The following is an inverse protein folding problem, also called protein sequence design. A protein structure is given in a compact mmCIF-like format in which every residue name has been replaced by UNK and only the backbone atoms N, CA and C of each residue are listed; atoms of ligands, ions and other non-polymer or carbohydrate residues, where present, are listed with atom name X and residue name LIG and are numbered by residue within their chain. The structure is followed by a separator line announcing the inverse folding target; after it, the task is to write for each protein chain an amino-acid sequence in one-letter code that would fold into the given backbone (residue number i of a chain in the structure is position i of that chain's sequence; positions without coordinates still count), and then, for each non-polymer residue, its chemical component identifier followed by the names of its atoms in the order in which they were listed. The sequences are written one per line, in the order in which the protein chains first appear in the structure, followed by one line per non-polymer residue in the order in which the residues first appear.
data_IF_360232734617
#
_entry.id   IF_360232734617
#
_cell.length_a   1.000
_cell.length_b   1.000
_cell.length_c   1.000
_cell.angle_alpha   90.00
_cell.angle_beta   90.00
_cell.angle_gamma   90.00
#
_symmetry.space_group_name_H-M   'P 1'
#
loop_
_entity.id
_entity.type
_entity.pdbx_description
1 polymer ?
#
# COMPACT_ATOMS: atom_id res chain seq x y z
N UNK A 1 -13.43 -1.83 -21.43
CA UNK A 1 -11.96 -0.94 -20.93
C UNK A 1 -11.77 -2.26 -19.83
N UNK A 2 -10.65 -2.63 -20.34
CA UNK A 2 -9.64 -3.58 -19.13
C UNK A 2 -9.39 -3.48 -18.07
N UNK A 3 -9.98 -3.54 -16.95
CA UNK A 3 -9.17 -2.87 -15.70
C UNK A 3 -7.72 -3.63 -15.36
N UNK A 4 -7.11 -2.97 -14.72
CA UNK A 4 -5.97 -3.67 -14.81
C UNK A 4 -6.30 -5.07 -13.73
N UNK A 5 -5.01 -5.74 -13.57
CA UNK A 5 -5.13 -7.06 -13.12
C UNK A 5 -5.72 -7.34 -11.81
N UNK A 6 -4.43 -5.61 -11.34
CA UNK A 6 -5.04 -5.82 -9.58
C UNK A 6 -5.78 -5.22 -9.37
N UNK A 7 -6.85 -4.29 -10.61
CA UNK A 7 -8.20 -4.10 -9.76
C UNK A 7 -9.61 -5.50 -9.78
N UNK A 8 -8.81 -6.29 -10.73
CA UNK A 8 -9.97 -7.30 -11.28
C UNK A 8 -9.37 -8.22 -9.88
N UNK A 9 -8.25 -8.32 -9.09
CA UNK A 9 -7.89 -9.46 -7.79
C UNK A 9 -8.44 -8.36 -6.58
N UNK A 10 -8.33 -6.86 -6.87
CA UNK A 10 -9.06 -6.41 -5.35
C UNK A 10 -10.55 -6.70 -5.30
N UNK A 11 -11.18 -6.43 -6.60
CA UNK A 11 -12.59 -6.60 -6.65
C UNK A 11 -13.03 -7.89 -6.26
N UNK A 12 -12.17 -8.90 -6.63
CA UNK A 12 -12.94 -10.13 -6.19
C UNK A 12 -12.42 -10.54 -4.91
N UNK A 13 -11.27 -10.00 -4.39
CA UNK A 13 -11.24 -10.32 -3.17
C UNK A 13 -12.26 -9.56 -2.57
N UNK A 14 -12.61 -8.25 -2.21
CA UNK A 14 -13.88 -7.77 -1.65
C UNK A 14 -15.08 -8.39 -2.23
N UNK A 15 -15.89 -8.88 -3.13
CA UNK A 15 -16.79 -10.15 -3.47
C UNK A 15 -16.75 -10.81 -2.23
N UNK A 16 -15.34 -11.95 -2.06
CA UNK A 16 -15.70 -12.84 -1.32
C UNK A 16 -15.55 -12.29 0.32
N UNK A 17 -14.97 -11.91 0.62
CA UNK A 17 -15.55 -10.91 1.66
C UNK A 17 -16.22 -11.07 2.27
N UNK A 18 -17.23 -10.36 1.41
CA UNK A 18 -18.68 -10.23 2.35
C UNK A 18 -19.13 -9.44 2.93
N UNK A 19 -19.48 -9.49 3.96
CA UNK A 19 -19.84 -8.64 5.52
C UNK A 19 -18.38 -8.21 6.25
N UNK A 20 -17.21 -8.89 5.84
CA UNK A 20 -16.30 -8.59 6.07
C UNK A 20 -15.69 -7.35 5.63
N UNK A 21 -16.20 -7.05 4.30
CA UNK A 21 -15.28 -5.96 3.57
C UNK A 21 -15.40 -4.56 4.06
N UNK A 22 -16.22 -4.27 4.83
CA UNK A 22 -16.72 -3.06 5.60
C UNK A 22 -16.13 -3.04 6.78
N UNK A 23 -15.19 -4.26 7.16
CA UNK A 23 -14.61 -3.84 8.48
C UNK A 23 -12.63 -4.44 8.22
N UNK A 24 -12.59 -5.07 6.74
CA UNK A 24 -11.33 -4.55 6.25
C UNK A 24 -10.95 -3.12 5.49
N UNK A 25 -9.16 -2.96 5.30
CA UNK A 25 -8.96 -2.04 4.67
C UNK A 25 -7.58 -2.58 3.88
N UNK A 26 -7.88 -2.54 2.37
CA UNK A 26 -6.90 -2.94 1.51
C UNK A 26 -5.50 -1.86 1.50
N UNK A 27 -4.43 -2.48 1.56
CA UNK A 27 -3.07 -1.55 1.36
C UNK A 27 -2.21 -2.65 0.24
N UNK A 28 -0.99 -2.23 0.21
CA UNK A 28 -0.11 -2.58 -0.38
C UNK A 28 -0.08 -2.26 -2.22
N UNK A 29 0.58 -3.64 -2.97
CA UNK A 29 1.48 -3.52 -4.32
C UNK A 29 -0.18 -3.36 -4.57
N UNK A 30 -1.36 -4.04 -4.34
CA UNK A 30 -3.03 -4.32 -5.49
C UNK A 30 -3.39 -2.73 -5.20
N UNK A 31 -3.11 -1.66 -4.20
CA UNK A 31 -4.13 -0.32 -3.62
C UNK A 31 -3.33 0.45 -4.59
N UNK A 32 -1.61 0.80 -5.09
CA UNK A 32 -1.07 1.42 -5.58
C UNK A 32 -1.34 1.99 -7.18
N UNK A 33 -2.23 1.37 -7.88
CA UNK A 33 -3.28 1.82 -8.79
C UNK A 33 -4.16 2.62 -8.50
N UNK A 34 -4.77 2.90 -7.88
CA UNK A 34 -5.85 3.77 -6.98
C UNK A 34 -5.66 5.03 -6.16
N UNK A 35 -4.12 5.28 -5.98
CA UNK A 35 -3.95 6.97 -5.91
C UNK A 35 -3.05 7.68 -6.93
N UNK A 36 -3.62 7.46 -8.15
CA UNK A 36 -3.43 8.09 -9.42
C UNK A 36 -4.53 8.04 -10.27
N UNK A 37 -4.13 8.86 -11.39
CA UNK A 37 -4.76 9.15 -12.51
C UNK A 37 -4.98 8.28 -13.30
N UNK A 38 -6.59 8.24 -14.17
CA UNK A 38 -7.14 7.52 -14.93
C UNK A 38 -5.54 7.33 -16.55
N UNK A 39 -4.89 8.56 -16.63
CA UNK A 39 -3.66 8.28 -17.44
C UNK A 39 -2.75 8.20 -17.37
N UNK A 40 -2.76 7.65 -15.77
CA UNK A 40 -1.51 7.46 -15.81
C UNK A 40 -0.95 6.08 -16.42
N UNK A 41 0.17 5.39 -16.85
CA UNK A 41 0.72 4.20 -17.01
C UNK A 41 0.12 3.28 -15.98
N UNK A 42 -0.14 1.76 -16.39
CA UNK A 42 -0.44 0.62 -15.33
C UNK A 42 0.67 0.61 -14.62
N UNK A 43 -0.16 0.56 -13.33
CA UNK A 43 0.90 0.27 -12.08
C UNK A 43 1.54 -1.68 -12.10
N UNK A 44 2.63 -1.75 -11.73
CA UNK A 44 3.09 -3.00 -11.93
C UNK A 44 1.78 -4.36 -11.09
N UNK A 45 2.05 -5.04 -11.79
CA UNK A 45 0.97 -6.57 -11.26
C UNK A 45 1.49 -7.02 -10.06
N UNK A 46 1.13 -7.68 -9.08
CA UNK A 46 1.07 -8.34 -7.97
C UNK A 46 0.44 -9.04 -7.48
N UNK A 47 0.62 -10.39 -7.01
CA UNK A 47 0.38 -11.62 -7.19
C UNK A 47 -0.85 -12.06 -5.51
N UNK A 48 -0.43 -10.87 -4.90
CA UNK A 48 -0.93 -10.85 -3.70
C UNK A 48 -2.14 -9.91 -3.17
N UNK A 49 -2.87 -9.91 -2.48
CA UNK A 49 -3.63 -8.60 -1.98
C UNK A 49 -3.84 -8.91 -0.67
N UNK A 50 -3.24 -7.35 0.03
CA UNK A 50 -2.85 -6.90 1.26
C UNK A 50 -4.18 -6.76 2.01
N UNK A 51 -4.85 -6.87 3.45
CA UNK A 51 -5.90 -6.17 4.18
C UNK A 51 -5.55 -6.36 5.66
N UNK A 52 -5.72 -5.24 5.69
CA UNK A 52 -5.76 -4.94 7.64
C UNK A 52 -6.97 -5.24 8.42
N UNK A 53 -7.30 -5.79 9.22
CA UNK A 53 -7.84 -6.03 10.07
C UNK A 53 -8.07 -5.27 11.51
N UNK A 54 -8.85 -4.44 11.68
CA UNK A 54 -8.55 -4.37 13.44
C UNK A 54 -9.00 -5.38 14.25
N UNK A 55 -8.20 -6.03 15.04
CA UNK A 55 -8.33 -7.18 15.96
C UNK A 55 -7.93 -6.40 17.45
N UNK A 56 -8.83 -6.92 18.38
CA UNK A 56 -8.18 -6.49 20.15
C UNK A 56 -8.10 -7.54 20.49
N UNK A 57 -8.50 -8.70 20.54
CA UNK A 57 -8.22 -10.36 21.01
C UNK A 57 -7.86 -11.18 20.52
N UNK A 58 -7.19 -12.37 21.12
CA UNK A 58 -6.85 -13.47 20.31
C UNK A 58 -8.37 -13.94 20.33
N UNK A 59 -9.10 -13.93 20.89
CA UNK A 59 -10.43 -14.67 20.48
C UNK A 59 -10.95 -13.88 19.66
N UNK A 60 -11.26 -12.70 19.31
CA UNK A 60 -11.84 -12.29 17.55
C UNK A 60 -10.73 -12.34 16.63
N UNK A 61 -9.74 -12.77 16.52
CA UNK A 61 -8.48 -13.28 15.44
C UNK A 61 -9.22 -14.72 15.41
N UNK A 62 -9.29 -15.88 15.91
CA UNK A 62 -10.00 -16.79 16.15
C UNK A 62 -11.46 -17.13 15.59
N UNK A 63 -12.13 -16.15 15.90
CA UNK A 63 -13.51 -15.90 15.18
C UNK A 63 -13.42 -15.24 13.53
N UNK A 64 -12.58 -14.34 13.64
CA UNK A 64 -11.97 -13.91 11.93
C UNK A 64 -11.79 -15.32 10.93
N UNK A 65 -11.14 -15.71 11.84
CA UNK A 65 -10.18 -17.49 10.92
C UNK A 65 -11.31 -18.26 10.62
N UNK A 66 -12.44 -18.47 11.74
CA UNK A 66 -13.52 -19.37 11.36
C UNK A 66 -14.42 -18.54 10.34
N UNK A 67 -14.43 -17.17 10.40
CA UNK A 67 -14.90 -17.10 9.32
C UNK A 67 -14.68 -16.76 8.01
N UNK A 68 -13.42 -16.51 7.93
CA UNK A 68 -12.54 -16.58 6.29
C UNK A 68 -12.78 -18.28 6.29
N UNK A 69 -13.01 -18.95 6.91
CA UNK A 69 -13.09 -20.41 6.35
C UNK A 69 -14.38 -20.52 5.85
N UNK A 70 -15.00 -20.21 6.34
CA UNK A 70 -16.61 -20.05 6.03
C UNK A 70 -16.85 -19.84 4.74
N UNK A 71 -15.86 -18.91 4.37
CA UNK A 71 -16.06 -18.10 3.21
C UNK A 71 -15.05 -18.93 2.19
N UNK A 72 -14.23 -19.30 2.66
CA UNK A 72 -14.04 -20.81 1.51
C UNK A 72 -12.08 -20.26 1.51
N UNK A 73 -11.61 -19.35 2.34
CA UNK A 73 -10.79 -19.07 2.68
C UNK A 73 -9.94 -19.81 3.40
N UNK A 74 -8.33 -20.69 2.39
CA UNK A 74 -7.15 -21.76 3.07
C UNK A 74 -6.59 -20.93 3.65
N UNK A 75 -5.72 -21.10 4.47
CA UNK A 75 -4.61 -20.99 5.04
C UNK A 75 -2.88 -21.50 3.93
N UNK A 76 -2.35 -20.71 3.87
CA UNK A 76 -1.00 -21.12 2.85
C UNK A 76 -0.16 -21.89 3.65
N UNK A 77 -0.03 -23.02 4.41
CA UNK A 77 0.54 -23.17 5.46
C UNK A 77 1.86 -23.59 4.26
N UNK A 78 2.12 -23.77 3.19
CA UNK A 78 3.17 -24.08 2.59
C UNK A 78 3.86 -23.14 1.99
N UNK A 79 3.53 -21.66 2.37
CA UNK A 79 4.21 -20.23 2.16
C UNK A 79 5.11 -20.04 3.12
N UNK A 80 4.69 -20.83 4.52
CA UNK A 80 5.49 -20.29 5.99
C UNK A 80 4.66 -18.71 6.04
N UNK A 81 4.00 -18.29 5.16
CA UNK A 81 3.29 -16.76 5.86
C UNK A 81 2.46 -17.25 7.09
N UNK A 82 2.29 -16.59 8.20
CA UNK A 82 1.37 -16.84 8.69
C UNK A 82 -0.06 -16.30 8.57
N UNK A 83 -0.18 -15.16 8.50
CA UNK A 83 -1.42 -14.37 7.62
C UNK A 83 -1.58 -14.72 6.00
N UNK A 84 -0.91 -15.15 5.48
CA UNK A 84 -1.49 -15.51 4.03
C UNK A 84 -2.54 -16.83 4.15
N UNK A 85 -3.65 -16.27 2.85
CA UNK A 85 -4.57 -17.34 2.58
C UNK A 85 -4.91 -17.50 1.20
N UNK A 86 -5.31 -18.49 0.61
CA UNK A 86 -5.59 -18.86 -0.45
C UNK A 86 -7.20 -18.92 -0.79
N UNK A 87 -7.62 -18.12 -1.55
CA UNK A 87 -8.80 -18.36 -2.17
C UNK A 87 -9.13 -18.35 -4.04
N UNK A 88 -9.66 -19.27 -4.21
CA UNK A 88 -9.94 -19.55 -5.66
C UNK A 88 -8.54 -19.28 -6.45
N UNK A 89 -7.88 -19.32 -6.49
CA UNK A 89 -6.03 -19.17 -7.01
C UNK A 89 -5.87 -17.59 -7.26
N UNK A 90 -6.39 -17.09 -5.64
CA UNK A 90 -5.99 -15.51 -5.08
C UNK A 90 -5.36 -15.81 -3.90
N UNK A 91 -3.90 -15.35 -3.76
CA UNK A 91 -3.37 -14.88 -2.45
C UNK A 91 -3.69 -14.16 -2.33
N UNK A 92 -4.29 -13.41 -0.68
CA UNK A 92 -4.87 -12.54 0.29
C UNK A 92 -3.82 -12.88 1.48
N UNK A 93 -3.07 -11.93 1.71
CA UNK A 93 -2.71 -11.65 3.25
C UNK A 93 -3.14 -10.92 4.30
N UNK A 94 -3.72 -11.42 5.16
CA UNK A 94 -5.21 -10.84 5.96
C UNK A 94 -4.30 -10.43 7.29
N UNK A 95 -3.96 -9.19 7.54
CA UNK A 95 -2.95 -9.02 8.62
C UNK A 95 -3.87 -8.04 9.72
N UNK A 96 -3.39 -8.36 11.25
CA UNK A 96 -3.71 -7.90 12.17
C UNK A 96 -2.88 -5.84 11.75
N UNK A 97 -3.96 -5.05 12.61
CA UNK A 97 -3.28 -3.69 12.65
C UNK A 97 -1.98 -3.71 13.82
N UNK A 98 -2.17 -4.56 14.63
CA UNK A 98 -0.96 -4.95 15.39
C UNK A 98 -0.29 -6.54 15.19
N UNK A 99 0.72 -6.45 14.59
CA UNK A 99 1.07 -7.53 13.87
C UNK A 99 2.87 -8.32 14.89
N UNK A 100 2.72 -7.32 15.48
CA UNK A 100 4.15 -7.25 16.15
C UNK A 100 4.90 -9.23 16.54
N UNK A 101 3.11 -10.02 17.13
CA UNK A 101 3.32 -11.22 17.20
C UNK A 101 3.89 -12.40 16.23
N UNK A 102 3.23 -11.53 14.98
CA UNK A 102 3.80 -12.06 13.48
C UNK A 102 4.97 -11.79 12.83
N UNK A 103 5.96 -11.32 13.29
CA UNK A 103 7.10 -11.13 13.12
C UNK A 103 6.94 -9.60 11.74
N UNK A 104 6.27 -9.20 11.59
CA UNK A 104 6.26 -7.83 10.82
C UNK A 104 5.45 -6.53 11.56
N UNK A 105 5.88 -5.62 11.69
CA UNK A 105 5.10 -4.69 11.93
C UNK A 105 5.24 -3.59 11.41
N UNK A 106 4.32 -2.36 10.91
CA UNK A 106 4.17 -1.42 10.49
C UNK A 106 3.21 -0.11 11.23
N UNK A 107 4.47 1.20 11.72
CA UNK A 107 3.65 2.27 12.77
C UNK A 107 1.96 2.46 12.30
N UNK A 108 2.36 2.84 10.88
CA UNK A 108 0.90 3.63 10.36
C UNK A 108 0.05 2.65 10.10
N UNK A 109 -0.29 1.28 10.69
CA UNK A 109 -1.51 0.36 10.41
C UNK A 109 -2.13 0.69 11.40
N UNK A 110 -2.36 0.96 12.44
CA UNK A 110 -3.18 1.60 13.30
C UNK A 110 -4.13 2.54 12.90
N UNK A 111 -3.17 4.10 12.57
CA UNK A 111 -3.99 5.41 12.46
C UNK A 111 -4.54 5.40 10.61
N UNK A 112 -3.83 4.22 9.80
CA UNK A 112 -4.60 3.95 8.69
C UNK A 112 -5.48 3.64 8.44
N UNK A 113 -5.61 2.76 9.24
CA UNK A 113 -6.98 1.70 9.12
C UNK A 113 -8.01 2.55 9.99
N UNK A 114 -7.72 3.18 11.17
CA UNK A 114 -8.52 4.59 11.51
C UNK A 114 -9.35 5.41 11.05
N UNK A 115 -7.99 5.63 9.67
CA UNK A 115 -8.47 7.08 8.85
C UNK A 115 -8.77 6.53 7.66
N UNK A 116 -8.80 5.42 7.25
CA UNK A 116 -9.02 5.00 5.74
C UNK A 116 -10.40 5.52 5.76
N UNK A 117 -10.14 5.54 3.78
CA UNK A 117 -11.06 6.24 2.86
C UNK A 117 -12.07 5.29 1.88
N UNK A 118 -13.03 5.15 1.84
CA UNK A 118 -13.81 4.60 0.68
C UNK A 118 -13.30 4.71 -0.73
N UNK A 119 -13.19 3.93 -1.22
CA UNK A 119 -12.93 3.94 -3.04
C UNK A 119 -13.66 2.66 -3.40
N UNK A 120 -14.26 3.76 -4.56
CA UNK A 120 -15.34 3.03 -5.55
C UNK A 120 -14.76 2.24 -6.77
N UNK A 121 -14.28 0.82 -6.58
CA UNK A 121 -13.73 0.61 -7.79
C UNK A 121 -14.52 0.37 -9.05
N UNK A 122 -16.03 -0.18 -8.93
CA UNK A 122 -17.03 0.23 -10.04
C UNK A 122 -18.31 0.53 -9.67
N UNK A 123 -19.31 0.52 -9.93
CA UNK A 123 -20.63 1.28 -9.59
C UNK A 123 -21.05 0.19 -8.31
N UNK A 124 -20.86 -0.94 -7.90
CA UNK A 124 -21.70 -2.18 -7.28
C UNK A 124 -20.34 -2.76 -6.10
N UNK A 125 -19.05 -2.31 -6.07
CA UNK A 125 -17.82 -2.52 -5.54
C UNK A 125 -17.01 -1.20 -4.69
N UNK A 126 -17.16 -1.12 -3.17
CA UNK A 126 -16.60 -0.15 -2.47
C UNK A 126 -15.53 -0.86 -1.63
N UNK A 127 -14.11 -0.71 -1.61
CA UNK A 127 -13.44 -0.97 -0.69
C UNK A 127 -12.98 0.03 0.27
N UNK A 128 -12.34 0.00 1.36
CA UNK A 128 -11.34 0.94 1.91
C UNK A 128 -10.12 0.72 1.73
N UNK A 129 -9.73 1.45 1.72
CA UNK A 129 -7.82 2.00 1.45
C UNK A 129 -7.41 3.03 2.40
N UNK A 130 -6.23 3.22 2.54
CA UNK A 130 -5.44 4.24 3.44
C UNK A 130 -5.48 5.29 2.60
N UNK A 131 -5.79 6.57 3.46
CA UNK A 131 -5.51 7.98 2.59
C UNK A 131 -4.13 7.98 1.81
N UNK A 132 -3.56 8.83 1.41
CA UNK A 132 -2.58 8.90 0.82
C UNK A 132 -1.45 9.05 1.58
N UNK A 133 -1.39 10.06 2.46
CA UNK A 133 -0.65 9.68 3.50
C UNK A 133 -0.14 8.79 4.07
N UNK A 134 -1.28 7.78 4.85
CA UNK A 134 -0.82 6.91 5.34
C UNK A 134 -0.22 5.40 4.45
N UNK A 135 -0.93 5.51 3.16
CA UNK A 135 -0.26 4.53 2.35
C UNK A 135 1.37 5.26 1.80
N UNK A 136 1.80 6.24 1.81
CA UNK A 136 3.06 6.58 1.53
C UNK A 136 4.10 6.62 2.71
N UNK A 137 3.76 6.88 3.86
CA UNK A 137 3.95 6.48 5.07
C UNK A 137 4.29 5.18 5.43
N UNK A 138 3.25 4.13 4.87
CA UNK A 138 3.48 2.89 5.05
C UNK A 138 4.47 1.98 4.56
N UNK A 139 4.49 2.65 3.12
CA UNK A 139 5.21 2.10 2.32
C UNK A 139 6.85 2.62 2.54
N UNK A 140 6.61 3.96 3.11
CA UNK A 140 8.26 4.12 3.94
C UNK A 140 8.85 3.62 5.01
N UNK A 141 7.89 3.61 5.76
CA UNK A 141 8.49 2.08 6.64
C UNK A 141 8.47 0.60 6.29
N UNK A 142 7.86 0.17 5.33
CA UNK A 142 8.21 -1.00 4.84
C UNK A 142 9.45 -1.42 4.00
N UNK A 143 9.49 -0.36 3.16
CA UNK A 143 11.23 0.21 2.31
C UNK A 143 12.26 0.24 3.37
N UNK A 144 12.22 0.34 4.73
CA UNK A 144 13.11 1.04 6.11
C UNK A 144 13.62 -0.52 6.23
N UNK A 145 12.10 -1.27 6.16
CA UNK A 145 12.48 -3.03 7.11
C UNK A 145 12.90 -3.68 6.38
N UNK A 146 12.60 -3.96 4.81
CA UNK A 146 13.11 -4.64 4.56
C UNK A 146 13.56 -4.54 3.28
N UNK A 147 14.00 -3.56 3.13
CA UNK A 147 14.33 -2.51 1.42
C UNK A 147 15.82 -2.56 1.82
N UNK A 148 16.69 -2.42 2.82
CA UNK A 148 17.94 -2.90 2.90
C UNK A 148 18.83 -1.61 2.57
N UNK A 149 17.95 -0.46 2.37
CA UNK A 149 18.35 1.09 1.60
C UNK A 149 18.62 0.77 0.06
N UNK A 150 17.94 -0.27 -0.31
CA UNK A 150 18.03 -0.58 -2.00
C UNK A 150 17.08 -0.10 -2.57
N UNK A 151 17.34 1.36 -2.85
CA UNK A 151 16.60 1.83 -3.83
C UNK A 151 16.16 1.44 -5.29
N UNK A 152 17.03 1.35 -5.82
CA UNK A 152 16.96 0.25 -7.14
C UNK A 152 16.03 -0.63 -7.33
N UNK A 153 16.05 -1.72 -6.34
CA UNK A 153 15.04 -2.93 -6.60
C UNK A 153 14.04 -3.06 -5.14
N UNK A 154 13.91 -2.20 -4.45
CA UNK A 154 13.00 -2.08 -4.01
C UNK A 154 11.58 -1.61 -4.63
N UNK A 155 10.69 -3.03 -4.48
CA UNK A 155 9.38 -2.52 -4.79
C UNK A 155 8.03 -1.58 -3.85
N UNK A 156 8.57 -1.19 -2.56
CA UNK A 156 8.14 -0.44 -2.17
C UNK A 156 8.54 1.26 -2.44
N UNK A 157 9.56 1.41 -2.65
CA UNK A 157 10.20 2.34 -3.21
C UNK A 157 9.84 2.70 -4.88
N UNK A 158 9.65 1.45 -5.49
CA UNK A 158 8.55 2.19 -6.66
C UNK A 158 7.66 2.11 -7.14
N UNK A 159 7.09 1.67 -5.65
CA UNK A 159 5.50 2.61 -5.67
C UNK A 159 5.18 3.68 -5.19
N UNK A 160 6.48 4.21 -4.31
CA UNK A 160 6.18 5.32 -3.18
C UNK A 160 6.26 6.16 -4.99
N UNK A 161 7.27 5.81 -6.02
CA UNK A 161 7.86 6.45 -7.00
C UNK A 161 7.02 7.14 -8.46
N UNK A 162 6.07 5.88 -8.24
CA UNK A 162 5.28 5.83 -9.20
C UNK A 162 3.79 6.71 -9.12
N UNK A 163 3.34 6.52 -7.49
CA UNK A 163 2.19 7.64 -6.63
C UNK A 163 2.54 8.79 -6.92
N UNK A 164 4.29 9.26 -6.68
CA UNK A 164 4.85 10.67 -6.66
C UNK A 164 4.66 11.22 -8.24
N UNK A 165 5.36 10.84 -8.88
CA UNK A 165 4.93 10.70 -10.54
C UNK A 165 3.68 11.16 -11.14
N UNK A 166 2.79 10.57 -10.54
CA UNK A 166 1.27 9.94 -11.62
C UNK A 166 -0.20 10.71 -10.58
N UNK A 167 0.33 10.89 -9.36
CA UNK A 167 -0.74 11.43 -8.23
C UNK A 167 -0.94 12.67 -8.65
N UNK A 168 -2.57 13.09 -8.34
CA UNK A 168 -2.62 14.13 -8.57
C UNK A 168 -2.46 15.25 -6.97
N UNK A 169 -2.01 16.72 -6.41
CA UNK A 169 -2.32 17.04 -5.53
C UNK A 169 -2.02 16.38 -4.62
N UNK A 170 -0.52 15.59 -4.75
CA UNK A 170 0.61 14.84 -3.67
C UNK A 170 1.27 15.45 -2.59
N UNK A 171 1.74 16.91 -3.09
CA UNK A 171 2.07 17.69 -1.84
C UNK A 171 0.91 18.22 -0.91
N UNK A 172 -0.53 18.60 -1.39
CA UNK A 172 -1.10 19.61 -0.85
C UNK A 172 -1.90 18.12 0.21
N UNK A 173 -2.14 16.65 0.05
CA UNK A 173 -2.82 15.89 0.46
C UNK A 173 -1.46 15.31 1.67
N UNK A 174 -0.25 15.88 1.17
CA UNK A 174 0.49 15.15 2.05
C UNK A 174 0.56 16.15 3.33
N UNK A 175 0.95 17.73 2.92
CA UNK A 175 1.12 18.27 4.08
C UNK A 175 -0.38 19.00 4.63
N UNK A 176 -1.52 18.60 4.03
CA UNK A 176 -2.33 18.49 4.98
C UNK A 176 -3.33 17.36 5.83
N UNK A 177 -2.24 16.57 5.83
CA UNK A 177 -1.92 15.50 7.08
C UNK A 177 -1.90 15.89 8.14
N UNK A 178 -2.77 14.80 9.25
CA UNK A 178 -2.15 15.30 10.84
C UNK A 178 -0.96 15.06 11.10
N UNK A 179 -0.34 15.52 12.13
CA UNK A 179 0.89 16.10 12.47
C UNK A 179 1.80 15.10 12.70
N UNK A 180 1.56 14.14 12.91
CA UNK A 180 2.23 12.81 13.50
C UNK A 180 2.91 12.69 11.83
N UNK A 181 1.73 11.99 11.50
CA UNK A 181 2.44 11.66 10.16
C UNK A 181 3.06 12.43 8.73
N UNK A 182 2.38 13.90 8.72
CA UNK A 182 3.06 14.86 8.49
C UNK A 182 4.48 14.58 8.39
N UNK A 183 4.92 15.03 9.97
CA UNK A 183 6.24 14.81 10.25
C UNK A 183 7.33 14.04 10.16
N UNK A 184 6.47 12.64 9.99
CA UNK A 184 7.55 10.98 9.35
C UNK A 184 7.57 12.01 8.34
N UNK A 185 6.43 12.13 7.52
CA UNK A 185 6.89 11.99 5.61
C UNK A 185 7.89 13.13 5.36
N UNK A 186 7.74 14.20 6.04
CA UNK A 186 8.80 15.25 5.78
C UNK A 186 10.08 14.66 6.43
N UNK A 187 10.50 14.18 6.96
CA UNK A 187 11.69 13.92 7.79
C UNK A 187 12.34 12.77 7.27
N UNK A 188 11.19 11.90 6.29
CA UNK A 188 11.52 10.31 5.77
C UNK A 188 12.42 11.48 3.88
N UNK A 189 11.41 11.75 3.71
CA UNK A 189 12.29 12.21 2.39
C UNK A 189 13.05 13.55 2.29
N UNK A 190 13.25 14.38 3.74
CA UNK A 190 14.91 14.77 4.42
C UNK A 190 15.42 13.83 3.71
N UNK A 191 15.61 12.61 4.42
CA UNK A 191 16.55 11.70 4.45
C UNK A 191 17.44 11.38 3.56
N UNK A 192 15.95 10.61 2.56
CA UNK A 192 16.41 10.75 1.38
C UNK A 192 16.53 11.49 0.24
N UNK A 193 16.53 12.72 0.62
CA UNK A 193 17.14 13.98 -0.47
C UNK A 193 18.65 14.03 -0.35
N UNK A 194 19.31 13.11 0.88
CA UNK A 194 20.47 13.28 1.50
C UNK A 194 21.48 12.03 1.07
N UNK A 195 20.72 11.26 0.72
CA UNK A 195 21.30 10.11 0.13
C UNK A 195 22.16 9.96 -1.16
N UNK A 196 22.90 9.91 -1.47
CA UNK A 196 23.89 9.81 -2.93
C UNK A 196 22.98 8.89 -3.95
N UNK A 197 22.10 7.93 -3.29
CA UNK A 197 21.73 6.49 -4.26
C UNK A 197 20.10 7.07 -4.50
N UNK A 198 19.55 8.06 -3.87
CA UNK A 198 18.17 8.20 -4.12
C UNK A 198 17.59 9.03 -5.47
N UNK A 199 18.29 9.79 -6.36
CA UNK A 199 18.20 10.27 -7.78
C UNK A 199 18.56 8.91 -8.40
N UNK A 200 19.61 8.02 -8.30
CA UNK A 200 19.84 7.16 -9.16
C UNK A 200 18.76 5.69 -9.16
N UNK A 201 18.29 5.69 -7.87
CA UNK A 201 17.03 4.97 -7.68
C UNK A 201 15.49 5.24 -8.10
N UNK A 202 15.39 6.31 -8.08
CA UNK A 202 14.44 6.96 -8.54
C UNK A 202 14.41 6.84 -10.23
N UNK A 203 15.78 6.92 -10.94
CA UNK A 203 15.81 6.73 -12.13
C UNK A 203 15.51 5.59 -12.67
N UNK A 204 15.81 4.68 -11.98
CA UNK A 204 15.78 3.10 -12.23
C UNK A 204 14.68 2.77 -12.59
N UNK A 205 13.15 3.52 -11.90
CA UNK A 205 11.91 3.43 -11.49
C UNK A 205 11.20 4.08 -12.47
N UNK A 206 11.40 4.91 -13.45
CA UNK A 206 11.30 5.90 -14.07
C UNK A 206 11.22 4.81 -15.63
N UNK A 207 9.90 5.63 -16.26
CA UNK A 207 9.79 5.78 -18.06
C UNK A 207 11.17 6.41 -18.39
N UNK A 208 12.01 5.60 -18.97
CA UNK A 208 13.55 5.93 -20.14
C UNK A 208 13.04 7.34 -20.87
N UNK A 209 12.33 7.49 -21.70
CA UNK A 209 11.69 8.34 -22.46
C UNK A 209 11.09 9.76 -21.99
N UNK A 210 10.88 9.60 -20.43
CA UNK A 210 10.39 10.76 -19.85
C UNK A 210 11.39 11.07 -18.75
N UNK A 211 12.35 10.37 -18.26
CA UNK A 211 13.06 10.18 -16.92
C UNK A 211 13.81 11.67 -16.58
N UNK A 212 14.12 12.09 -17.41
CA UNK A 212 15.20 13.49 -16.88
C UNK A 212 13.82 14.75 -16.37
N UNK A 213 12.72 14.88 -17.27
CA UNK A 213 11.43 15.69 -16.50
C UNK A 213 10.63 15.29 -15.76
N UNK A 214 10.17 14.02 -15.44
CA UNK A 214 9.79 12.85 -14.21
C UNK A 214 10.72 12.98 -13.04
N UNK A 215 12.33 13.08 -13.36
CA UNK A 215 13.03 12.93 -11.79
C UNK A 215 12.96 14.39 -11.51
N UNK A 216 13.27 15.59 -12.20
CA UNK A 216 13.05 17.19 -11.57
C UNK A 216 11.58 17.63 -11.23
N UNK A 217 10.18 16.59 -11.72
CA UNK A 217 9.41 16.58 -10.99
C UNK A 217 9.45 16.06 -9.42
N UNK A 218 9.62 14.87 -9.57
CA UNK A 218 9.81 13.95 -8.80
C UNK A 218 10.63 14.87 -7.17
N UNK A 219 12.19 15.65 -7.61
CA UNK A 219 13.02 16.40 -6.53
C UNK A 219 11.92 17.48 -6.20
N UNK A 220 11.26 17.87 -7.22
CA UNK A 220 10.56 19.28 -6.70
C UNK A 220 9.27 18.60 -5.70
N UNK A 221 9.13 17.69 -5.89
CA UNK A 221 7.40 17.42 -5.23
C UNK A 221 8.23 16.88 -3.57
N UNK A 222 9.35 15.83 -3.62
CA UNK A 222 10.20 15.52 -2.37
C UNK A 222 10.51 16.88 -1.55
N UNK A 223 11.08 17.62 -2.36
CA UNK A 223 11.65 18.89 -1.65
C UNK A 223 10.50 19.85 -0.98
N UNK A 224 9.58 19.95 -1.59
CA UNK A 224 8.48 20.64 -0.80
C UNK A 224 8.03 20.06 0.21
N UNK A 225 7.83 18.38 0.55
CA UNK A 225 7.15 17.72 1.14
C UNK A 225 8.44 17.87 2.54
N UNK A 226 9.52 17.93 2.17
CA UNK A 226 10.85 17.78 3.24
C UNK A 226 10.43 19.12 4.05
N UNK A 227 10.46 20.48 3.14
CA UNK A 227 10.52 21.60 3.45
C UNK A 227 9.28 22.27 4.66
#
# INVERSE_FOLDING_TARGET
MNDSINIVRLRAVANTLQELNRNVVFVGGATVSLYVTRAAPEARPTDDVDVIVELASYKEYAQLEERLRLLGFVNDIKSGVICRYTINGLIVDIMPTNSEALGFSNRWYPDGFKNAISYSLDDRNTINIFSLPYFIASKLEAFKNRGNNNFRFSTDFEDIVYVLENGKNVVEELMAADEEVKSYLKNEFAVMLENSHFEEGVLGHLNQHTAAASLNKLLTIVKQISA
#
